data_IF_432643972153
#
_entry.id   IF_432643972153
#
_cell.length_a   1.000
_cell.length_b   1.000
_cell.length_c   1.000
_cell.angle_alpha   90.00
_cell.angle_beta   90.00
_cell.angle_gamma   90.00
#
_symmetry.space_group_name_H-M   'P 1'
#
loop_
_entity.id
_entity.type
_entity.pdbx_description
1 polymer ?
#
# COMPACT_ATOMS: atom_id res chain seq x y z
N UNK A 1 -12.14 -5.03 -7.97
CA UNK A 1 -12.81 -5.73 -7.41
C UNK A 1 -13.73 -4.71 -6.16
N UNK A 2 -15.06 -5.60 -6.81
CA UNK A 2 -16.54 -4.91 -5.94
C UNK A 2 -15.79 -4.99 -4.46
N UNK A 3 -16.35 -4.08 -3.91
CA UNK A 3 -16.40 -4.73 -2.60
C UNK A 3 -16.98 -5.57 -2.13
N UNK A 4 -16.29 -6.25 -1.17
CA UNK A 4 -16.87 -7.45 -0.33
C UNK A 4 -16.61 -8.95 -1.44
N UNK A 5 -15.66 -8.46 -2.29
CA UNK A 5 -15.37 -9.71 -3.38
C UNK A 5 -14.67 -10.68 -2.44
N UNK A 6 -14.37 -11.94 -2.56
CA UNK A 6 -13.87 -12.82 -1.83
C UNK A 6 -12.98 -13.35 -2.67
N UNK A 7 -11.35 -12.66 -2.48
CA UNK A 7 -10.38 -13.56 -3.22
C UNK A 7 -9.73 -14.33 -2.77
N UNK A 8 -10.15 -15.35 -2.11
CA UNK A 8 -9.69 -16.77 -1.84
C UNK A 8 -9.61 -17.47 -3.27
N UNK A 9 -10.57 -17.10 -4.22
CA UNK A 9 -11.08 -17.85 -5.54
C UNK A 9 -9.79 -17.33 -6.29
N UNK A 10 -8.94 -16.36 -5.97
CA UNK A 10 -7.52 -15.80 -6.82
C UNK A 10 -6.69 -16.76 -6.50
N UNK A 11 -5.60 -16.61 -7.61
CA UNK A 11 -4.10 -16.96 -7.46
C UNK A 11 -3.37 -15.82 -7.31
N UNK A 12 -2.41 -16.62 -6.12
CA UNK A 12 -1.36 -15.01 -5.66
C UNK A 12 -0.84 -14.01 -6.83
N UNK A 13 -0.41 -14.62 -8.00
CA UNK A 13 -0.19 -13.60 -9.44
C UNK A 13 -0.70 -13.06 -9.18
N UNK A 14 -2.40 -13.33 -9.88
CA UNK A 14 -2.98 -11.94 -10.30
C UNK A 14 -3.81 -11.48 -9.23
N UNK A 15 -3.55 -11.73 -8.09
CA UNK A 15 -3.45 -10.69 -6.87
C UNK A 15 -2.50 -9.44 -6.73
N UNK A 16 -1.37 -10.18 -6.75
CA UNK A 16 0.15 -9.40 -7.39
C UNK A 16 -0.11 -8.48 -8.39
N UNK A 17 -0.30 -8.88 -9.29
CA UNK A 17 -0.49 -7.79 -10.58
C UNK A 17 -1.55 -6.59 -10.42
N UNK A 18 -2.24 -7.17 -9.59
CA UNK A 18 -3.56 -5.95 -8.62
C UNK A 18 -2.72 -5.34 -8.19
N UNK A 19 -2.34 -5.58 -7.25
CA UNK A 19 -1.44 -4.72 -6.10
C UNK A 19 -0.69 -3.92 -6.69
N UNK A 20 0.41 -4.68 -7.97
CA UNK A 20 1.44 -3.92 -8.24
C UNK A 20 0.70 -2.14 -9.22
N UNK A 21 -0.63 -2.95 -9.97
CA UNK A 21 -1.42 -1.92 -11.21
C UNK A 21 -1.61 -0.84 -9.75
N UNK A 22 -2.18 -1.26 -8.80
CA UNK A 22 -2.88 -0.12 -8.09
C UNK A 22 -1.66 1.09 -7.04
N UNK A 23 -0.74 0.46 -6.60
CA UNK A 23 0.36 0.79 -5.93
C UNK A 23 0.98 1.49 -6.69
N UNK A 24 1.60 1.17 -8.01
CA UNK A 24 2.31 2.20 -9.09
C UNK A 24 1.14 3.25 -9.76
N UNK A 25 0.05 3.43 -9.57
CA UNK A 25 -1.03 4.27 -10.43
C UNK A 25 -0.33 5.47 -9.52
N UNK A 26 -0.46 7.14 -10.11
CA UNK A 26 -0.55 8.45 -9.42
C UNK A 26 -1.72 8.59 -9.11
N UNK A 27 -1.91 9.38 -8.12
CA UNK A 27 -2.79 9.62 -7.44
C UNK A 27 -2.94 10.86 -6.93
N UNK A 28 -4.13 11.74 -7.71
CA UNK A 28 -4.19 13.11 -7.37
C UNK A 28 -4.22 13.75 -6.18
N UNK A 29 -4.79 12.92 -4.99
CA UNK A 29 -4.78 13.63 -3.14
C UNK A 29 -3.26 12.84 -3.07
N UNK A 30 -2.37 12.21 -3.54
CA UNK A 30 -1.10 12.11 -2.98
C UNK A 30 -0.05 13.45 -4.45
N UNK A 31 -0.82 14.31 -4.83
CA UNK A 31 -0.11 15.29 -5.67
C UNK A 31 0.72 14.28 -6.85
N UNK A 32 -0.11 13.72 -7.53
CA UNK A 32 0.40 12.56 -8.62
C UNK A 32 1.32 11.77 -8.29
N UNK A 33 1.81 11.20 -7.20
CA UNK A 33 2.49 10.47 -6.66
C UNK A 33 1.90 9.30 -6.51
N UNK A 34 2.80 7.79 -6.52
CA UNK A 34 1.66 6.54 -6.65
C UNK A 34 2.21 6.09 -5.15
N UNK A 35 1.20 5.58 -4.33
CA UNK A 35 0.54 4.95 -3.16
C UNK A 35 2.06 4.08 -2.73
N UNK A 36 3.09 3.66 -3.55
CA UNK A 36 4.03 2.91 -3.53
C UNK A 36 5.42 3.71 -2.43
N UNK A 37 5.74 4.96 -3.71
CA UNK A 37 6.46 6.10 -3.10
C UNK A 37 6.21 6.82 -2.21
N UNK A 38 4.87 6.98 -1.73
CA UNK A 38 4.36 7.62 -0.15
C UNK A 38 4.66 6.78 0.83
N UNK A 39 4.31 5.50 0.45
CA UNK A 39 4.59 4.59 2.21
C UNK A 39 5.93 4.21 2.02
N UNK A 40 6.67 3.89 1.26
CA UNK A 40 8.77 4.05 1.13
C UNK A 40 8.75 5.12 2.11
N UNK A 41 8.46 6.58 1.66
CA UNK A 41 8.84 7.59 2.81
C UNK A 41 8.35 7.44 4.01
N UNK A 42 7.21 6.91 4.11
CA UNK A 42 6.22 6.80 5.60
C UNK A 42 7.07 5.70 6.31
N UNK A 43 7.56 5.03 5.65
CA UNK A 43 7.88 3.65 6.62
C UNK A 43 9.59 4.10 7.08
N UNK A 44 10.51 5.10 6.02
CA UNK A 44 11.84 5.68 6.78
C UNK A 44 11.69 7.03 7.26
N UNK A 45 10.52 7.56 7.21
CA UNK A 45 10.10 8.81 8.51
C UNK A 45 9.70 7.77 9.84
N UNK A 46 9.37 6.72 9.71
CA UNK A 46 8.33 5.79 11.05
C UNK A 46 9.80 4.91 11.42
N UNK A 47 11.05 4.69 11.11
CA UNK A 47 12.03 4.36 11.44
C UNK A 47 12.90 4.62 12.63
N UNK A 48 12.68 6.51 12.76
CA UNK A 48 13.28 7.08 13.62
C UNK A 48 12.47 7.41 14.69
N UNK A 49 11.28 6.67 14.66
CA UNK A 49 10.62 7.63 15.94
C UNK A 49 9.94 6.47 16.69
N UNK A 50 10.16 7.12 17.90
CA UNK A 50 9.89 5.84 19.02
C UNK A 50 8.89 5.70 19.41
N UNK A 51 8.26 4.12 19.57
CA UNK A 51 7.42 3.58 19.94
C UNK A 51 6.71 3.77 21.03
N UNK A 52 5.53 3.73 21.21
CA UNK A 52 4.54 4.28 22.19
C UNK A 52 5.09 2.56 23.44
N UNK A 53 5.81 3.00 24.56
CA UNK A 53 5.88 1.98 25.59
C UNK A 53 5.38 1.81 26.49
N UNK A 54 4.80 0.76 27.32
CA UNK A 54 4.05 0.94 28.01
C UNK A 54 4.81 0.01 29.60
N UNK A 55 5.00 0.85 30.82
CA UNK A 55 5.64 0.42 32.13
C UNK A 55 4.87 -0.69 32.28
#
# INVERSE_FOLDING_TARGET
>A
FPKGTDLSRWNAHDLQAVALALNNRPRKVLGFRTPAEVLSEQIQSTQNSSVATTD
#
